data_IF_306083098821
#
_entry.id   IF_306083098821
#
_cell.length_a   1.000
_cell.length_b   1.000
_cell.length_c   1.000
_cell.angle_alpha   90.00
_cell.angle_beta   90.00
_cell.angle_gamma   90.00
#
_symmetry.space_group_name_H-M   'P 1'
#
loop_
_entity.id
_entity.type
_entity.pdbx_description
1 polymer ?
#
# COMPACT_ATOMS: atom_id res chain seq x y z
N UNK A 1 -11.88 10.87 -20.28
CA UNK A 1 -10.86 9.43 -20.08
C UNK A 1 -10.54 10.02 -18.53
N UNK A 2 -10.58 8.38 -18.06
CA UNK A 2 -9.92 8.52 -16.49
C UNK A 2 -8.90 7.41 -16.63
N UNK A 3 -7.93 7.76 -15.59
CA UNK A 3 -7.26 6.67 -15.32
C UNK A 3 -7.15 5.27 -14.88
N UNK A 4 -6.62 4.50 -15.23
CA UNK A 4 -7.51 3.23 -14.49
C UNK A 4 -7.25 3.20 -12.76
N UNK A 5 -7.62 2.67 -12.12
CA UNK A 5 -7.70 2.67 -10.53
C UNK A 5 -7.64 1.46 -10.28
N UNK A 6 -6.78 0.75 -9.57
CA UNK A 6 -6.56 -0.79 -8.82
C UNK A 6 -7.59 -0.55 -7.60
N UNK A 7 -8.40 -1.34 -7.38
CA UNK A 7 -8.63 -1.35 -5.79
C UNK A 7 -7.84 -2.35 -5.32
N UNK A 8 -6.53 -1.60 -4.14
CA UNK A 8 -6.13 -2.38 -3.58
C UNK A 8 -6.91 -2.64 -2.38
N UNK A 9 -6.91 -3.98 -1.52
CA UNK A 9 -7.82 -4.31 -0.60
C UNK A 9 -6.51 -4.44 0.36
N UNK A 10 -6.78 -3.91 1.46
CA UNK A 10 -5.86 -3.80 2.80
C UNK A 10 -6.11 -4.54 4.03
N UNK A 11 -5.54 -5.33 4.70
CA UNK A 11 -6.54 -5.86 6.13
C UNK A 11 -5.37 -5.93 7.01
N UNK A 12 -5.50 -5.44 8.00
CA UNK A 12 -4.42 -4.90 9.21
C UNK A 12 -5.31 -5.37 10.65
N UNK A 13 -4.05 -6.75 10.92
CA UNK A 13 -4.09 -7.42 12.47
C UNK A 13 -3.27 -7.10 13.25
N UNK A 14 -3.73 -7.53 14.38
CA UNK A 14 -2.54 -7.21 15.91
C UNK A 14 -2.04 -8.86 16.11
N UNK A 15 -0.91 -8.50 16.46
CA UNK A 15 -0.28 -10.03 16.94
C UNK A 15 -1.12 -11.29 17.92
N UNK A 16 -2.58 -10.33 18.22
CA UNK A 16 -3.26 -10.84 18.55
C UNK A 16 -4.93 -11.71 17.39
N UNK A 17 -4.40 -11.42 16.49
CA UNK A 17 -5.53 -11.59 15.17
C UNK A 17 -6.79 -10.72 15.42
N UNK A 18 -6.51 -9.41 16.65
CA UNK A 18 -7.24 -8.55 16.54
C UNK A 18 -7.30 -7.16 15.38
N UNK A 19 -8.22 -7.06 14.68
CA UNK A 19 -8.48 -6.30 13.85
C UNK A 19 -8.46 -4.33 14.26
N UNK A 20 -7.27 -4.29 13.73
CA UNK A 20 -6.57 -2.84 14.01
C UNK A 20 -7.36 -1.68 13.27
N UNK A 21 -8.39 -1.18 13.55
CA UNK A 21 -9.50 0.03 13.47
C UNK A 21 -8.62 1.13 13.37
N UNK A 22 -9.07 2.12 12.42
CA UNK A 22 -8.35 3.57 12.81
C UNK A 22 -6.85 3.80 12.52
N UNK A 23 -6.60 2.84 11.51
CA UNK A 23 -4.47 2.94 11.01
C UNK A 23 -4.94 3.59 9.30
N UNK A 24 -3.91 4.50 10.02
CA UNK A 24 -4.13 5.60 8.57
C UNK A 24 -2.72 4.72 7.64
N UNK A 25 -2.95 4.18 6.41
CA UNK A 25 -2.37 3.81 4.94
C UNK A 25 -2.24 4.47 4.05
N UNK A 26 -0.55 5.01 4.08
CA UNK A 26 -0.54 6.43 2.81
C UNK A 26 0.21 5.08 1.94
N UNK A 27 -0.55 5.57 0.60
CA UNK A 27 0.41 5.11 -0.32
C UNK A 27 0.98 5.81 -1.01
N UNK A 28 2.21 6.40 -1.48
CA UNK A 28 2.90 7.06 -1.68
C UNK A 28 3.77 6.30 -3.38
N UNK A 29 3.89 7.13 -4.55
CA UNK A 29 4.85 6.99 -5.20
C UNK A 29 5.80 7.25 -5.10
N UNK A 30 6.67 6.51 -5.32
CA UNK A 30 8.29 6.94 -5.39
C UNK A 30 8.86 7.99 -6.60
N UNK A 31 8.16 7.67 -7.95
CA UNK A 31 8.41 8.61 -8.84
C UNK A 31 7.19 9.05 -9.52
N UNK A 32 7.00 10.30 -10.43
CA UNK A 32 6.30 10.57 -11.01
C UNK A 32 5.82 10.52 -12.39
N UNK A 33 4.51 9.69 -12.56
CA UNK A 33 4.07 8.96 -13.59
C UNK A 33 3.40 9.92 -14.54
N UNK A 34 3.12 9.76 -15.99
CA UNK A 34 2.34 10.66 -16.70
C UNK A 34 1.69 8.94 -17.29
N UNK A 35 0.36 8.79 -17.20
CA UNK A 35 -0.59 7.91 -18.11
C UNK A 35 -1.20 8.59 -18.78
N UNK A 36 -0.64 8.19 -20.32
CA UNK A 36 -1.65 9.03 -21.15
C UNK A 36 -2.26 10.73 -21.32
N UNK A 37 -1.13 11.44 -20.89
CA UNK A 37 -1.11 12.84 -20.63
C UNK A 37 -1.89 13.15 -19.48
N UNK A 38 -2.42 12.51 -18.48
CA UNK A 38 -2.82 12.07 -17.28
C UNK A 38 -1.52 12.50 -16.38
N UNK A 39 -1.64 13.24 -14.99
CA UNK A 39 -0.89 13.37 -14.14
C UNK A 39 -1.21 12.52 -12.62
N UNK A 40 -0.69 11.05 -12.95
CA UNK A 40 -0.67 10.19 -11.71
C UNK A 40 -0.74 10.90 -10.44
N UNK A 41 -2.20 10.73 -9.12
CA UNK A 41 -1.93 11.35 -7.90
C UNK A 41 -0.91 10.42 -7.29
N UNK A 42 0.41 11.39 -7.16
CA UNK A 42 1.40 10.85 -6.21
C UNK A 42 1.20 10.07 -5.03
N UNK A 43 0.14 10.44 -4.03
CA UNK A 43 -0.18 9.86 -2.33
C UNK A 43 -1.54 9.81 -2.90
N UNK A 44 -2.31 8.76 -2.09
CA UNK A 44 -3.34 8.28 -2.01
C UNK A 44 -3.01 8.11 -0.45
N UNK A 45 -4.21 7.91 0.69
CA UNK A 45 -4.30 8.06 1.95
C UNK A 45 -5.95 7.08 2.12
N UNK A 46 -5.71 6.36 3.13
CA UNK A 46 -7.37 5.73 3.48
C UNK A 46 -6.73 4.85 5.11
N UNK A 47 -7.86 5.08 5.57
CA UNK A 47 -8.15 4.69 7.08
C UNK A 47 -8.72 3.21 6.95
N UNK A 48 -8.35 2.70 8.40
CA UNK A 48 -8.54 0.60 8.58
C UNK A 48 -10.09 1.26 9.04
N UNK A 49 -10.89 0.92 9.24
CA UNK A 49 -12.13 0.79 9.63
C UNK A 49 -12.47 -0.26 10.48
N UNK A 50 -13.84 -0.71 11.48
CA UNK A 50 -14.01 -1.26 12.56
C UNK A 50 -13.59 -2.74 12.39
N UNK A 51 -13.45 -3.12 11.55
CA UNK A 51 -12.98 -5.03 11.08
C UNK A 51 -10.90 -4.64 10.62
N UNK A 52 -10.35 -3.57 10.45
CA UNK A 52 -9.54 -3.22 10.14
C UNK A 52 -8.91 -3.29 8.68
N UNK A 53 -9.73 -3.30 7.45
CA UNK A 53 -10.02 -3.58 6.28
C UNK A 53 -9.61 -1.60 5.63
N UNK A 54 -8.99 -1.55 4.90
CA UNK A 54 -9.54 -0.52 4.23
C UNK A 54 -9.14 -0.91 2.37
N UNK A 55 -9.58 -0.08 1.76
CA UNK A 55 -9.45 -0.19 0.31
C UNK A 55 -8.73 1.41 0.06
N UNK A 56 -7.63 1.33 -1.28
CA UNK A 56 -6.99 2.69 -1.77
C UNK A 56 -7.17 2.23 -3.11
N UNK A 57 -7.26 3.28 -3.64
CA UNK A 57 -7.64 3.10 -5.26
C UNK A 57 -6.31 3.89 -5.64
N UNK A 58 -5.52 2.84 -6.08
CA UNK A 58 -4.37 3.13 -6.78
C UNK A 58 -4.16 3.19 -8.26
N UNK A 59 -3.25 4.03 -8.79
CA UNK A 59 -3.05 3.94 -10.19
C UNK A 59 -2.34 2.27 -10.85
N UNK A 60 -2.47 1.20 -11.77
CA UNK A 60 -1.68 -0.04 -11.80
C UNK A 60 -0.44 0.76 -12.49
N UNK A 61 0.31 0.54 -11.87
CA UNK A 61 2.06 1.37 -12.06
C UNK A 61 2.66 0.07 -12.70
N UNK A 62 2.33 -1.35 -12.89
CA UNK A 62 2.77 -2.40 -13.53
C UNK A 62 2.33 -1.76 -15.52
N UNK A 63 1.53 -0.66 -15.19
CA UNK A 63 1.44 -0.35 -16.72
C UNK A 63 2.47 1.23 -16.94
N UNK A 64 3.16 1.22 -15.89
CA UNK A 64 3.79 2.66 -16.01
C UNK A 64 5.03 2.48 -16.66
N UNK A 65 5.29 3.37 -17.75
CA UNK A 65 6.50 3.51 -18.41
C UNK A 65 8.02 3.79 -17.63
N UNK A 66 7.94 4.07 -16.16
CA UNK A 66 9.02 4.41 -15.40
C UNK A 66 9.27 3.54 -14.37
N UNK A 67 8.68 2.17 -14.70
CA UNK A 67 8.75 1.09 -13.99
C UNK A 67 8.45 1.40 -12.00
N UNK A 68 8.04 2.47 -11.47
CA UNK A 68 7.76 3.00 -10.10
C UNK A 68 7.26 1.87 -9.53
N UNK A 69 7.62 2.35 -8.44
CA UNK A 69 6.77 1.59 -7.02
C UNK A 69 5.94 2.23 -6.13
N UNK A 70 4.95 1.34 -5.41
CA UNK A 70 4.43 2.29 -4.46
C UNK A 70 4.98 2.71 -3.07
N UNK A 71 5.18 2.96 -2.28
CA UNK A 71 5.52 3.15 -0.91
C UNK A 71 4.71 3.75 -0.13
N UNK A 72 4.07 2.08 0.22
CA UNK A 72 3.12 2.55 1.52
C UNK A 72 3.63 2.23 2.92
N UNK A 73 3.08 3.37 3.50
CA UNK A 73 3.51 3.95 4.64
C UNK A 73 2.10 3.02 5.41
N UNK A 74 2.41 2.19 6.72
CA UNK A 74 1.00 1.67 7.80
C UNK A 74 1.47 2.08 8.84
N UNK A 75 0.74 2.90 9.05
CA UNK A 75 0.54 3.84 10.81
C UNK A 75 -0.49 3.40 11.34
N UNK A 76 -0.66 2.49 12.44
CA UNK A 76 -1.53 2.49 12.82
C UNK A 76 -1.51 2.60 14.51
N UNK A 77 -2.54 2.94 15.19
CA UNK A 77 -2.66 3.89 16.35
C UNK A 77 -2.06 3.65 17.07
N UNK A 78 -1.89 2.55 17.47
CA UNK A 78 -1.37 1.45 18.69
C UNK A 78 -0.24 1.27 19.03
N UNK A 79 0.28 0.84 17.94
CA UNK A 79 1.92 0.42 17.35
C UNK A 79 2.53 1.12 16.27
N UNK A 80 4.38 0.12 16.19
CA UNK A 80 5.22 1.50 15.68
C UNK A 80 4.62 1.27 14.26
N UNK A 81 4.47 2.00 13.22
CA UNK A 81 4.53 2.10 11.97
C UNK A 81 5.33 1.36 11.28
N UNK A 82 5.24 0.77 10.12
CA UNK A 82 5.63 0.22 9.05
C UNK A 82 5.33 1.01 7.77
N UNK A 83 6.68 0.51 7.11
CA UNK A 83 6.53 0.87 5.38
C UNK A 83 7.26 0.20 4.78
N UNK A 84 6.20 -0.63 3.29
CA UNK A 84 6.64 -1.68 2.27
C UNK A 84 6.57 -0.74 1.06
N UNK A 85 7.09 -1.64 0.18
CA UNK A 85 6.84 -1.07 -1.54
C UNK A 85 6.19 -2.07 -2.22
N UNK A 86 5.33 -1.62 -2.95
CA UNK A 86 4.24 -2.89 -3.51
C UNK A 86 4.18 -2.22 -5.22
N UNK A 87 4.15 -3.18 -5.91
CA UNK A 87 4.01 -3.00 -7.26
C UNK A 87 2.18 -3.43 -7.84
N UNK A 88 1.55 -2.19 -8.13
CA UNK A 88 0.08 -2.50 -8.42
C UNK A 88 -0.17 -3.35 -9.70
N UNK A 89 -0.25 -4.40 -9.93
CA UNK A 89 -0.91 -5.13 -11.26
C UNK A 89 -1.71 -4.20 -12.14
N UNK A 90 -2.09 -3.89 -13.10
CA UNK A 90 -2.90 -3.75 -14.27
C UNK A 90 -3.60 -5.20 -14.21
N UNK A 91 -5.05 -4.63 -12.84
CA UNK A 91 -6.13 -5.75 -12.47
C UNK A 91 -6.94 -4.55 -11.77
N UNK A 92 -8.08 -4.87 -11.93
CA UNK A 92 -9.28 -3.94 -10.98
C UNK A 92 -9.18 -3.98 -9.45
N UNK A 93 -8.36 -4.98 -8.74
CA UNK A 93 -8.44 -5.46 -7.28
C UNK A 93 -6.85 -5.81 -7.47
N UNK A 94 -6.39 -5.67 -6.54
CA UNK A 94 -5.29 -6.51 -5.91
C UNK A 94 -5.08 -6.57 -4.37
N UNK A 95 -4.72 -7.27 -4.32
CA UNK A 95 -4.34 -7.52 -2.13
C UNK A 95 -2.95 -6.99 -1.72
N UNK A 96 -2.96 -5.86 -0.84
CA UNK A 96 -1.68 -5.33 -0.77
C UNK A 96 -0.30 -6.57 -0.19
N UNK A 97 -1.41 -7.56 0.70
CA UNK A 97 -0.14 -8.29 1.26
C UNK A 97 0.31 -9.40 0.01
N UNK A 98 -0.58 -9.80 -1.27
CA UNK A 98 0.05 -10.36 -1.67
C UNK A 98 1.08 -9.04 -2.98
N UNK A 99 0.80 -8.35 -3.27
CA UNK A 99 1.95 -7.14 -3.83
C UNK A 99 2.88 -6.56 -3.23
N UNK A 100 2.88 -6.51 -1.83
CA UNK A 100 4.03 -5.88 -1.52
C UNK A 100 5.02 -6.66 -1.02
N UNK A 101 5.93 -5.90 -1.72
CA UNK A 101 7.55 -6.72 -1.05
C UNK A 101 7.69 -6.24 0.37
N UNK A 102 7.31 -7.21 1.12
CA UNK A 102 8.04 -6.94 2.39
C UNK A 102 9.42 -6.70 2.38
N UNK A 103 9.68 -5.35 2.91
CA UNK A 103 11.00 -5.51 3.02
C UNK A 103 11.33 -6.70 4.24
N UNK A 104 12.67 -7.02 3.94
CA UNK A 104 13.34 -8.16 4.97
C UNK A 104 12.80 -7.47 6.61
N UNK A 105 12.00 -8.27 7.19
CA UNK A 105 12.92 -7.63 8.83
C UNK A 105 13.97 -7.85 8.97
N UNK A 106 14.29 -7.06 9.55
CA UNK A 106 15.51 -6.77 9.82
C UNK A 106 15.52 -7.06 11.75
N UNK A 107 15.48 -9.01 11.23
CA UNK A 107 15.68 -9.60 12.42
C UNK A 107 17.10 -9.14 13.31
N UNK A 108 16.73 -8.22 14.07
CA UNK A 108 17.86 -8.05 15.10
C UNK A 108 18.37 -9.48 15.33
N UNK A 109 19.65 -9.93 15.49
CA UNK A 109 20.09 -10.96 16.20
C UNK A 109 19.74 -10.49 17.04
N UNK A 110 18.97 -11.97 18.03
CA UNK A 110 19.09 -11.97 19.43
C UNK A 110 20.48 -12.54 19.97
N UNK A 111 20.78 -12.00 20.57
CA UNK A 111 22.11 -12.25 21.06
C UNK A 111 22.18 -12.97 22.08
N UNK A 112 22.05 -14.29 22.12
CA UNK A 112 22.63 -15.41 23.19
C UNK A 112 23.80 -16.28 23.25
#
# INVERSE_FOLDING_TARGET
>A
MSIPTCAVSVKLYDQNALAVAGATITAQLDRYEVHEGFVVPQMVEATTDAFGECTLDLWPNALGSQASSYKIKVQPTDAKGYSTVAVVPDAPTADLSLIAALPPVDSRPDFQ
#
